data_IF_515719895741
#
_entry.id   IF_515719895741
#
_cell.length_a   1.000
_cell.length_b   1.000
_cell.length_c   1.000
_cell.angle_alpha   90.00
_cell.angle_beta   90.00
_cell.angle_gamma   90.00
#
_symmetry.space_group_name_H-M   'P 1'
#
loop_
_entity.id
_entity.type
_entity.pdbx_description
1 polymer ?
#
# COMPACT_ATOMS: atom_id res chain seq x y z
N UNK A 1 -14.27 -1.72 -5.46
CA UNK A 1 -13.20 -2.48 -4.32
C UNK A 1 -13.16 -1.78 -3.64
N UNK A 2 -12.99 -1.98 -2.56
CA UNK A 2 -12.57 -1.04 -0.99
C UNK A 2 -11.44 -1.50 -0.07
N UNK A 3 -10.67 -0.70 -0.24
CA UNK A 3 -9.49 -1.15 0.82
C UNK A 3 -9.40 -1.00 2.44
N UNK A 4 -9.40 -1.92 3.24
CA UNK A 4 -9.31 -1.74 4.56
C UNK A 4 -7.52 -1.80 4.56
N UNK A 5 -7.54 -0.97 5.73
CA UNK A 5 -6.11 -0.86 6.35
C UNK A 5 -6.06 -1.66 7.43
N UNK A 6 -5.26 -3.02 7.39
CA UNK A 6 -4.76 -3.62 8.64
C UNK A 6 -3.43 -3.68 8.72
N UNK A 7 -2.70 -3.84 9.71
CA UNK A 7 -1.28 -3.88 10.21
C UNK A 7 -1.20 -5.28 10.68
N UNK A 8 -1.78 -6.19 10.13
CA UNK A 8 -1.25 -7.59 11.64
C UNK A 8 -2.78 -7.57 12.25
N UNK A 9 -2.40 -8.47 13.48
CA UNK A 9 -3.05 -8.45 14.51
C UNK A 9 -3.51 -7.30 15.61
N UNK A 10 -4.37 -7.89 16.21
CA UNK A 10 -4.49 -6.30 17.43
C UNK A 10 -3.05 -5.42 17.56
N UNK A 11 -2.32 -6.69 18.23
CA UNK A 11 -1.06 -5.45 19.36
C UNK A 11 -0.57 -5.22 18.22
N UNK A 12 -0.31 -5.64 16.76
CA UNK A 12 0.52 -4.69 16.12
C UNK A 12 -0.43 -3.70 15.86
N UNK A 13 -1.37 -4.01 14.98
CA UNK A 13 -2.44 -2.56 14.53
C UNK A 13 -2.54 -1.51 14.89
N UNK A 14 -3.16 -1.68 16.53
CA UNK A 14 -3.22 -0.76 17.71
C UNK A 14 -1.84 -0.12 18.25
N UNK A 15 -0.41 -0.18 17.54
CA UNK A 15 0.30 0.21 17.66
C UNK A 15 0.61 1.89 17.23
N UNK A 16 -0.34 1.60 16.03
CA UNK A 16 0.18 3.11 15.04
C UNK A 16 -0.94 3.57 14.45
N UNK A 17 -2.38 2.63 14.14
CA UNK A 17 -3.35 3.02 13.77
C UNK A 17 -4.82 3.07 15.20
N UNK A 18 -4.69 3.95 15.59
CA UNK A 18 -5.54 4.63 16.73
C UNK A 18 -6.39 5.87 16.43
N UNK A 19 -7.67 5.47 17.00
CA UNK A 19 -8.80 7.04 17.01
C UNK A 19 -8.09 8.08 17.09
N UNK A 20 -8.77 9.38 17.36
CA UNK A 20 -8.25 10.42 17.72
C UNK A 20 -8.52 10.90 19.07
N UNK A 21 -9.26 10.17 19.91
CA UNK A 21 -9.13 9.58 21.13
C UNK A 21 -8.23 9.07 21.83
N UNK A 22 -7.09 8.19 20.64
CA UNK A 22 -6.15 7.97 21.28
C UNK A 22 -6.71 5.67 21.17
N UNK A 23 -7.90 5.31 20.82
CA UNK A 23 -8.95 4.19 21.25
C UNK A 23 -8.48 3.57 20.33
N UNK A 24 -8.27 2.16 20.10
CA UNK A 24 -8.00 0.49 19.65
C UNK A 24 -8.77 0.55 18.31
N UNK A 25 -8.11 0.55 17.23
CA UNK A 25 -8.69 0.66 16.00
C UNK A 25 -9.44 -1.21 15.34
N UNK A 26 -8.38 -1.74 15.37
CA UNK A 26 -8.38 -3.20 14.71
C UNK A 26 -10.06 -3.82 14.78
N UNK A 27 -10.56 -4.22 16.04
CA UNK A 27 -12.38 -4.56 15.97
C UNK A 27 -13.03 -3.77 15.40
N UNK A 28 -12.90 -2.37 14.92
CA UNK A 28 -14.06 -1.88 14.17
C UNK A 28 -13.80 -1.87 12.51
N UNK A 29 -12.31 -1.82 12.26
CA UNK A 29 -12.28 -2.26 11.04
C UNK A 29 -12.24 -3.92 10.72
N UNK A 30 -12.27 -4.58 11.66
CA UNK A 30 -12.61 -6.09 11.46
C UNK A 30 -13.70 -6.17 11.50
N UNK A 31 -14.71 -5.71 12.06
CA UNK A 31 -16.29 -5.65 11.98
C UNK A 31 -16.38 -5.05 10.58
N UNK A 32 -16.11 -3.47 9.86
CA UNK A 32 -16.28 -3.47 8.85
C UNK A 32 -15.58 -4.69 7.45
N UNK A 33 -14.62 -5.45 8.00
CA UNK A 33 -14.49 -6.54 6.96
C UNK A 33 -15.90 -7.92 7.08
N UNK A 34 -16.20 -8.05 8.41
CA UNK A 34 -17.21 -8.88 8.77
C UNK A 34 -18.49 -8.48 7.90
N UNK A 35 -19.18 -6.89 7.76
CA UNK A 35 -19.98 -6.85 6.78
C UNK A 35 -19.37 -6.79 5.78
N UNK A 36 -18.47 -6.04 5.11
CA UNK A 36 -18.19 -6.63 3.36
C UNK A 36 -18.70 -8.19 3.48
N UNK A 37 -18.14 -8.90 4.02
CA UNK A 37 -17.85 -10.26 3.82
C UNK A 37 -19.71 -10.69 4.30
N UNK A 38 -20.32 -10.59 4.85
CA UNK A 38 -21.95 -10.17 4.52
C UNK A 38 -22.94 -9.94 3.53
N UNK A 39 -22.20 -9.08 3.10
CA UNK A 39 -22.76 -8.43 1.78
C UNK A 39 -22.02 -8.48 0.55
N UNK A 40 -21.23 -9.62 0.37
CA UNK A 40 -20.45 -9.91 -0.75
C UNK A 40 -19.47 -9.10 -1.30
N UNK A 41 -19.37 -7.85 -0.69
CA UNK A 41 -18.27 -6.54 -1.51
C UNK A 41 -16.96 -6.82 -1.46
N UNK A 42 -16.39 -6.97 -3.11
CA UNK A 42 -14.50 -7.46 -3.14
C UNK A 42 -14.14 -6.18 -1.91
N UNK A 43 -13.13 -6.77 -1.48
CA UNK A 43 -12.21 -5.86 -0.61
C UNK A 43 -10.67 -6.66 -0.01
N UNK A 44 -9.87 -5.68 -0.58
CA UNK A 44 -8.13 -5.61 -0.25
C UNK A 44 -7.91 -5.52 1.24
N UNK A 45 -7.27 -6.53 2.02
CA UNK A 45 -6.61 -6.13 3.42
C UNK A 45 -5.20 -5.31 2.52
N UNK A 46 -5.26 -3.86 2.87
CA UNK A 46 -3.79 -2.70 3.31
C UNK A 46 -2.71 -3.10 3.96
N UNK A 47 -1.59 -3.39 4.33
CA UNK A 47 -0.71 -3.82 5.11
C UNK A 47 0.31 -2.78 4.80
N UNK A 48 0.55 -1.46 5.77
CA UNK A 48 1.86 -0.96 5.71
C UNK A 48 2.86 -1.89 6.68
N UNK A 49 3.75 -1.98 5.80
CA UNK A 49 4.92 -2.77 6.04
C UNK A 49 5.77 -1.97 7.15
N UNK A 50 5.79 -1.78 8.55
CA UNK A 50 6.80 -1.10 9.61
C UNK A 50 7.94 -2.14 9.71
N UNK A 51 8.59 -1.64 10.64
CA UNK A 51 9.68 -2.78 11.74
C UNK A 51 8.60 -3.98 12.33
N UNK A 52 7.76 -3.78 12.83
CA UNK A 52 6.89 -4.50 13.85
C UNK A 52 6.14 -5.55 12.71
N UNK A 53 5.62 -4.76 11.67
CA UNK A 53 5.03 -6.11 10.94
C UNK A 53 6.28 -6.64 10.18
N UNK A 54 7.24 -6.43 9.74
CA UNK A 54 8.13 -7.40 9.03
C UNK A 54 8.86 -8.35 9.86
N UNK A 55 9.18 -7.69 11.10
CA UNK A 55 9.56 -8.93 12.32
C UNK A 55 8.40 -10.19 12.37
N UNK A 56 7.07 -9.68 12.10
CA UNK A 56 6.19 -10.44 12.27
C UNK A 56 5.50 -11.68 11.50
N UNK A 57 6.19 -10.89 10.41
CA UNK A 57 5.38 -11.58 9.21
C UNK A 57 4.76 -13.17 9.50
N UNK A 58 5.68 -14.22 9.42
CA UNK A 58 5.28 -15.57 10.24
C UNK A 58 4.39 -15.40 11.27
N UNK A 59 3.91 -14.86 11.87
CA UNK A 59 2.75 -14.68 12.43
C UNK A 59 1.37 -14.08 11.76
N UNK A 60 1.86 -12.76 11.19
CA UNK A 60 0.80 -12.18 10.49
C UNK A 60 0.32 -13.06 9.43
N UNK A 61 0.77 -13.41 8.52
CA UNK A 61 0.62 -14.41 6.86
C UNK A 61 -0.73 -15.35 7.80
N UNK A 62 -0.44 -16.59 8.46
CA UNK A 62 -1.74 -17.14 8.84
C UNK A 62 -2.82 -17.20 9.54
N UNK A 63 -2.79 -15.69 10.17
CA UNK A 63 -3.29 -15.18 10.65
C UNK A 63 -4.94 -14.70 9.81
N UNK A 64 -4.30 -14.15 8.82
CA UNK A 64 -4.78 -13.57 7.89
C UNK A 64 -5.50 -14.65 6.85
N UNK A 65 -4.85 -15.22 6.23
CA UNK A 65 -5.40 -16.92 5.81
C UNK A 65 -6.24 -17.10 6.98
N UNK A 66 -6.88 -16.96 8.36
CA UNK A 66 -7.50 -17.82 9.25
C UNK A 66 -9.08 -16.70 9.43
N UNK A 67 -8.57 -15.59 8.83
CA UNK A 67 -9.34 -14.39 8.78
C UNK A 67 -10.05 -14.44 7.31
N UNK A 68 -9.64 -15.37 6.84
CA UNK A 68 -9.82 -15.37 5.09
C UNK A 68 -9.95 -14.20 4.25
N UNK A 69 -8.76 -13.39 4.70
CA UNK A 69 -8.65 -12.23 4.05
C UNK A 69 -7.41 -13.05 2.73
N UNK A 70 -8.06 -12.69 1.80
CA UNK A 70 -7.61 -13.71 0.73
C UNK A 70 -6.92 -12.62 -0.56
N UNK A 71 -7.43 -11.41 -0.40
CA UNK A 71 -6.63 -10.51 -1.06
C UNK A 71 -5.43 -9.47 -0.20
N UNK A 72 -4.50 -9.32 -0.40
CA UNK A 72 -3.46 -8.67 0.50
C UNK A 72 -2.62 -7.77 -0.55
N UNK A 73 -2.36 -6.62 -0.03
CA UNK A 73 -1.41 -5.99 -0.47
C UNK A 73 -0.52 -5.61 0.66
N UNK A 74 0.81 -5.34 0.43
CA UNK A 74 1.71 -5.39 1.48
C UNK A 74 2.84 -3.67 0.71
N UNK A 75 2.38 -2.59 1.78
CA UNK A 75 3.41 -1.12 1.72
C UNK A 75 3.93 -0.92 1.97
N UNK A 76 5.33 -0.90 1.79
CA UNK A 76 6.77 -0.52 2.54
C UNK A 76 6.10 1.03 3.11
N UNK A 77 6.75 0.73 4.19
CA UNK A 77 6.29 2.02 4.73
C UNK A 77 7.69 3.10 4.57
N UNK A 78 7.02 4.45 4.32
CA UNK A 78 7.93 5.21 4.07
C UNK A 78 7.79 6.13 5.25
N UNK A 79 9.15 6.81 5.82
CA UNK A 79 9.25 7.96 6.73
C UNK A 79 9.01 9.61 5.68
N UNK A 80 8.74 10.48 6.94
CA UNK A 80 8.58 11.71 6.15
C UNK A 80 9.52 12.24 5.12
N UNK A 81 9.34 13.19 4.24
CA UNK A 81 10.18 14.15 3.50
C UNK A 81 10.99 14.85 4.50
N UNK A 82 12.27 14.80 3.95
CA UNK A 82 13.13 15.91 4.75
C UNK A 82 13.53 15.19 6.08
N UNK A 83 12.94 14.11 6.10
CA UNK A 83 13.35 13.66 8.04
C UNK A 83 14.03 12.72 7.82
N UNK A 84 15.71 12.50 8.84
CA UNK A 84 16.63 11.82 8.75
C UNK A 84 16.11 9.99 8.50
N UNK A 85 16.12 9.09 7.71
CA UNK A 85 15.50 7.82 7.66
C UNK A 85 16.16 7.11 8.72
N UNK A 86 15.31 6.28 9.34
CA UNK A 86 15.98 5.11 10.53
C UNK A 86 15.52 5.54 11.65
N UNK A 87 14.60 6.72 11.92
CA UNK A 87 14.70 7.24 13.34
C UNK A 87 13.61 7.40 14.00
N UNK A 88 12.16 6.67 13.58
CA UNK A 88 11.46 6.44 14.17
C UNK A 88 11.44 5.04 14.95
N UNK A 89 9.87 4.91 15.65
CA UNK A 89 9.90 3.87 16.33
C UNK A 89 9.51 2.56 14.94
N UNK A 90 8.75 3.14 13.86
CA UNK A 90 8.24 2.23 13.01
C UNK A 90 9.42 2.23 11.94
N UNK A 91 10.32 2.67 11.70
CA UNK A 91 11.43 2.97 10.58
C UNK A 91 11.90 1.13 9.82
N UNK A 92 11.25 1.30 9.05
CA UNK A 92 11.82 -0.30 8.08
C UNK A 92 13.08 0.32 7.39
N UNK A 93 13.99 -0.61 7.50
CA UNK A 93 15.09 -0.93 6.87
C UNK A 93 15.10 -1.62 5.32
N UNK A 94 16.13 -1.61 4.98
CA UNK A 94 16.15 -2.03 2.85
C UNK A 94 16.04 -4.08 3.70
N UNK A 95 17.29 -4.20 4.64
CA UNK A 95 17.24 -5.26 5.18
C UNK A 95 16.27 -6.00 5.55
N UNK A 96 15.33 -5.11 6.76
CA UNK A 96 14.30 -5.80 7.24
C UNK A 96 13.15 -5.99 6.34
N UNK A 97 12.78 -4.95 5.07
CA UNK A 97 12.23 -5.38 3.85
C UNK A 97 12.10 -6.46 2.92
N UNK A 98 13.86 -6.26 2.62
CA UNK A 98 14.65 -7.63 2.05
C UNK A 98 13.86 -9.13 2.69
N UNK A 99 14.56 -9.36 3.84
CA UNK A 99 13.85 -10.35 4.73
C UNK A 99 12.47 -10.86 5.33
N UNK A 100 11.77 -9.75 5.05
CA UNK A 100 10.31 -9.81 4.96
C UNK A 100 9.55 -10.54 3.60
N UNK A 101 10.20 -9.93 2.67
CA UNK A 101 9.86 -9.95 1.24
C UNK A 101 10.42 -11.50 1.11
N UNK A 102 11.43 -12.27 1.54
CA UNK A 102 11.95 -13.72 1.54
C UNK A 102 10.62 -14.21 2.24
N UNK A 103 10.97 -14.18 3.53
CA UNK A 103 10.03 -15.10 4.74
C UNK A 103 8.49 -15.07 3.99
N UNK A 104 7.56 -13.61 3.50
CA UNK A 104 6.44 -13.67 2.64
C UNK A 104 6.55 -14.92 1.59
N UNK A 105 7.31 -14.80 0.86
CA UNK A 105 7.34 -15.61 -0.07
C UNK A 105 7.91 -16.62 -0.47
N UNK A 106 8.26 -17.05 0.60
CA UNK A 106 8.09 -18.83 1.09
C UNK A 106 6.69 -18.97 2.15
N UNK A 107 6.46 -18.58 2.52
CA UNK A 107 5.22 -18.78 3.17
C UNK A 107 4.21 -19.21 1.53
N UNK A 108 4.05 -18.22 0.94
CA UNK A 108 2.86 -18.15 0.00
C UNK A 108 3.29 -19.32 -1.45
N UNK A 109 4.45 -19.07 -1.76
CA UNK A 109 4.94 -20.36 -2.50
C UNK A 109 5.11 -21.88 -2.11
N UNK A 110 4.93 -22.01 -0.79
CA UNK A 110 4.28 -22.93 0.01
C UNK A 110 2.63 -23.69 -0.16
N UNK A 111 2.34 -22.49 0.43
CA UNK A 111 0.66 -22.90 0.15
C UNK A 111 0.62 -22.49 -1.85
N UNK A 112 1.01 -22.10 -2.56
CA UNK A 112 0.81 -22.30 -3.79
C UNK A 112 0.95 -23.91 -4.25
N UNK A 113 1.98 -24.42 -3.66
CA UNK A 113 2.37 -25.97 -4.34
C UNK A 113 0.70 -26.81 -3.84
N UNK A 114 0.05 -26.32 -2.89
CA UNK A 114 -1.53 -26.85 -2.55
C UNK A 114 -2.51 -25.98 -3.27
N UNK A 115 -2.33 -25.28 -3.96
CA UNK A 115 -3.92 -24.62 -4.11
C UNK A 115 -4.09 -23.86 -3.57
N UNK A 116 -3.92 -23.06 -2.48
CA UNK A 116 -4.24 -22.65 -1.02
C UNK A 116 -3.91 -20.94 -0.85
N UNK A 117 -2.66 -20.66 -1.62
CA UNK A 117 -2.40 -19.55 -1.44
C UNK A 117 -3.45 -18.14 -1.37
N UNK A 118 -2.58 -17.15 -0.73
CA UNK A 118 -3.68 -15.90 -0.46
C UNK A 118 -3.30 -15.18 -2.06
N UNK A 119 -3.94 -14.52 -2.61
CA UNK A 119 -3.56 -13.16 -3.61
C UNK A 119 -2.92 -12.15 -3.12
N UNK A 120 -1.61 -12.40 -3.08
CA UNK A 120 -0.29 -10.99 -2.86
C UNK A 120 -0.11 -10.20 -4.22
N UNK A 121 -0.54 -8.95 -4.36
CA UNK A 121 -0.52 -8.40 -5.27
C UNK A 121 1.39 -8.18 -5.90
N UNK A 122 2.14 -8.37 -4.72
CA UNK A 122 3.47 -8.11 -5.12
C UNK A 122 4.13 -9.08 -5.96
N UNK A 123 3.68 -10.18 -5.34
CA UNK A 123 3.79 -11.97 -6.08
C UNK A 123 3.15 -11.71 -7.38
N UNK A 124 1.73 -11.92 -7.74
CA UNK A 124 1.33 -11.89 -8.85
C UNK A 124 1.81 -10.65 -10.02
N UNK A 125 2.62 -9.56 -9.89
CA UNK A 125 2.92 -8.94 -10.22
C UNK A 125 4.76 -9.25 -10.78
N UNK A 126 5.42 -10.03 -9.69
CA UNK A 126 6.52 -10.54 -9.94
C UNK A 126 6.42 -11.79 -11.03
N UNK A 127 5.22 -12.58 -10.96
CA UNK A 127 4.77 -13.80 -11.74
C UNK A 127 4.40 -13.34 -13.35
N UNK A 128 3.79 -11.94 -13.20
CA UNK A 128 3.02 -11.88 -14.48
C UNK A 128 4.11 -11.16 -15.37
N UNK A 129 5.25 -9.97 -14.48
CA UNK A 129 6.60 -9.68 -14.82
C UNK A 129 7.08 -10.37 -15.93
N UNK A 130 7.73 -11.76 -14.94
CA UNK A 130 8.35 -13.07 -15.39
C UNK A 130 7.80 -13.78 -16.56
N UNK A 131 5.99 -13.57 -16.72
CA UNK A 131 5.55 -14.42 -17.91
C UNK A 131 5.41 -12.91 -19.07
N UNK A 132 5.71 -11.93 -19.03
CA UNK A 132 5.81 -10.65 -19.72
C UNK A 132 4.76 -9.82 -19.81
N UNK A 133 4.24 -10.26 -18.97
CA UNK A 133 2.77 -9.50 -18.79
C UNK A 133 3.36 -7.71 -18.05
N UNK A 134 2.69 -6.83 -18.33
CA UNK A 134 2.81 -5.32 -17.57
C UNK A 134 2.39 -5.68 -16.09
N UNK A 135 3.00 -5.25 -15.34
CA UNK A 135 2.57 -5.15 -13.62
C UNK A 135 1.70 -3.88 -13.68
N UNK A 136 0.35 -4.35 -12.73
CA UNK A 136 -0.47 -3.54 -12.76
C UNK A 136 -0.12 -2.32 -12.05
N UNK A 137 1.09 -2.28 -10.62
CA UNK A 137 1.53 -0.88 -9.99
C UNK A 137 2.50 -0.46 -10.74
N UNK A 138 2.71 1.17 -10.45
CA UNK A 138 3.75 1.88 -11.17
C UNK A 138 5.10 1.72 -10.39
N UNK A 139 5.13 1.25 -9.01
CA UNK A 139 6.12 0.62 -8.77
C UNK A 139 7.33 -0.02 -9.52
N UNK A 140 6.42 -1.03 -10.13
CA UNK A 140 7.01 -2.23 -10.65
C UNK A 140 7.36 -2.31 -12.17
N UNK A 141 6.27 -0.55 -12.52
CA UNK A 141 6.62 -0.40 -13.53
C UNK A 141 7.43 0.50 -14.46
N UNK A 142 8.52 0.87 -13.12
CA UNK A 142 9.13 2.17 -12.72
C UNK A 142 9.22 3.71 -13.60
N UNK A 143 7.78 3.81 -13.90
CA UNK A 143 7.03 5.09 -14.14
C UNK A 143 5.37 4.92 -13.75
N UNK A 144 5.75 6.55 -13.42
CA UNK A 144 4.12 6.63 -12.83
C UNK A 144 2.97 6.52 -14.19
N UNK A 145 1.69 6.50 -13.34
CA UNK A 145 0.65 6.62 -14.12
C UNK A 145 -0.33 8.27 -13.53
N UNK A 146 -1.35 8.14 -14.55
CA UNK A 146 -2.30 9.02 -14.41
C UNK A 146 -3.55 8.61 -13.16
N UNK A 147 -3.34 9.14 -12.52
CA UNK A 147 -3.86 8.75 -11.06
C UNK A 147 -4.26 10.65 -10.21
N UNK A 148 -5.82 10.53 -9.49
CA UNK A 148 -5.97 12.15 -8.53
C UNK A 148 -6.05 11.18 -6.95
N UNK A 149 -4.84 11.83 -6.38
CA UNK A 149 -4.81 11.70 -4.96
C UNK A 149 -5.80 12.34 -4.71
N UNK A 150 -7.36 12.51 -3.94
CA UNK A 150 -7.87 14.10 -3.31
C UNK A 150 -8.19 14.08 -1.62
N UNK A 151 -7.43 14.95 -1.06
CA UNK A 151 -7.92 15.52 0.15
C UNK A 151 -9.45 15.99 0.54
N UNK A 152 -9.42 15.85 1.77
CA UNK A 152 -10.79 16.27 2.36
C UNK A 152 -11.74 17.44 1.72
N UNK A 153 -10.32 18.48 1.43
CA UNK A 153 -10.75 20.09 1.01
C UNK A 153 -11.17 20.16 -0.51
N UNK A 154 -11.01 19.11 -1.25
CA UNK A 154 -11.01 18.92 -2.21
C UNK A 154 -9.24 18.88 -3.39
N UNK A 155 -8.48 18.98 -2.65
CA UNK A 155 -7.43 19.40 -3.12
C UNK A 155 -6.74 18.04 -4.22
N UNK A 156 -6.01 18.26 -5.29
CA UNK A 156 -5.78 17.17 -5.84
C UNK A 156 -4.08 17.22 -6.39
N UNK A 157 -3.94 15.63 -5.85
CA UNK A 157 -2.59 15.46 -6.47
C UNK A 157 -2.07 14.25 -7.31
N UNK A 158 -1.37 14.22 -7.89
CA UNK A 158 -0.90 13.06 -8.88
C UNK A 158 -0.45 12.00 -8.30
N UNK A 159 -0.22 11.91 -7.05
CA UNK A 159 0.17 10.88 -6.66
C UNK A 159 -0.40 10.27 -5.22
N UNK A 160 -0.76 9.75 -4.49
CA UNK A 160 -1.05 9.83 -2.96
C UNK A 160 0.34 9.86 -1.87
N UNK A 161 1.56 9.62 -2.94
CA UNK A 161 2.57 9.68 -2.14
C UNK A 161 3.29 10.97 -2.08
N UNK A 162 2.63 12.04 -3.15
CA UNK A 162 3.62 13.00 -2.90
C UNK A 162 2.13 14.63 -2.81
N UNK A 163 1.41 13.99 -1.97
CA UNK A 163 0.59 15.02 -1.54
C UNK A 163 1.34 16.42 -0.42
N UNK A 164 1.75 16.90 -1.12
CA UNK A 164 2.79 18.16 -1.12
C UNK A 164 2.10 19.38 -2.00
N UNK A 165 2.09 20.25 -1.18
CA UNK A 165 1.65 22.02 -1.85
C UNK A 165 2.26 21.90 -3.49
N UNK A 166 3.74 21.56 -3.19
CA UNK A 166 4.54 21.72 -4.66
C UNK A 166 3.92 20.88 -5.99
N UNK A 167 2.65 19.59 -5.40
CA UNK A 167 3.03 18.49 -6.57
C UNK A 167 1.23 18.86 -6.43
N UNK A 168 0.37 20.13 -5.82
CA UNK A 168 -0.96 20.57 -6.16
C UNK A 168 -1.19 20.37 -7.52
N UNK A 169 -2.03 19.49 -8.13
CA UNK A 169 -2.44 20.09 -9.90
C UNK A 169 -4.00 20.41 -9.97
N UNK A 170 -4.47 20.54 -8.50
CA UNK A 170 -5.98 21.78 -8.70
C UNK A 170 -6.79 21.20 -7.72
N UNK A 171 -7.88 21.35 -7.71
CA UNK A 171 -8.71 21.33 -6.70
C UNK A 171 -10.78 20.72 -7.42
N UNK A 172 -11.07 19.70 -7.00
CA UNK A 172 -12.33 19.54 -7.85
C UNK A 172 -13.63 20.17 -7.42
N UNK A 173 -13.17 21.28 -6.43
CA UNK A 173 -14.13 22.60 -6.49
C UNK A 173 -13.79 23.38 -7.77
N UNK A 174 -13.29 23.79 -8.01
CA UNK A 174 -12.51 24.95 -9.23
C UNK A 174 -12.42 24.57 -10.39
N UNK A 175 -11.86 23.23 -10.40
CA UNK A 175 -11.18 22.68 -11.72
C UNK A 175 -11.57 21.86 -12.33
N UNK A 176 -11.74 21.89 -13.66
CA UNK A 176 -11.57 20.37 -14.85
C UNK A 176 -10.52 19.30 -14.93
N UNK A 177 -11.13 18.35 -14.87
CA UNK A 177 -9.97 17.28 -15.44
C UNK A 177 -8.82 17.66 -16.28
N UNK A 178 -9.14 18.61 -16.97
CA UNK A 178 -8.43 18.91 -18.56
C UNK A 178 -7.64 19.85 -17.97
N UNK A 179 -7.94 20.61 -16.99
CA UNK A 179 -6.77 21.78 -16.14
C UNK A 179 -6.44 21.11 -15.55
N UNK A 180 -6.64 19.95 -14.66
CA UNK A 180 -5.87 19.52 -13.57
C UNK A 180 -4.47 18.22 -14.36
N UNK A 181 -4.79 17.74 -15.70
CA UNK A 181 -4.08 17.18 -16.88
C UNK A 181 -2.82 18.11 -17.54
N UNK A 182 -3.23 19.31 -17.91
CA UNK A 182 -2.72 20.39 -17.89
C UNK A 182 -1.63 20.29 -17.07
N UNK A 183 -2.18 20.77 -16.34
CA UNK A 183 -0.88 21.05 -14.58
C UNK A 183 -0.03 19.89 -14.62
N UNK A 184 -0.46 18.64 -14.20
CA UNK A 184 0.11 17.52 -14.00
C UNK A 184 1.42 17.60 -15.07
N UNK A 185 1.28 18.10 -16.47
CA UNK A 185 1.94 18.05 -17.38
C UNK A 185 3.00 18.89 -17.26
N UNK A 186 2.66 20.38 -16.86
CA UNK A 186 3.31 20.96 -16.69
C UNK A 186 4.71 21.11 -15.57
N UNK A 187 4.12 20.43 -15.00
CA UNK A 187 4.97 19.95 -13.11
C UNK A 187 6.15 18.77 -14.18
N UNK A 188 5.92 18.26 -15.21
CA UNK A 188 6.10 17.29 -15.54
C UNK A 188 6.40 15.69 -14.49
N UNK A 189 5.32 15.49 -14.00
CA UNK A 189 5.70 14.24 -13.02
C UNK A 189 5.57 13.26 -13.42
N UNK A 190 4.96 12.46 -14.50
CA UNK A 190 4.77 10.99 -15.10
C UNK A 190 6.56 11.34 -15.80
N UNK A 191 6.88 12.21 -16.81
CA UNK A 191 8.10 11.71 -17.49
C UNK A 191 9.50 11.75 -16.66
N UNK A 192 9.26 12.79 -15.40
CA UNK A 192 10.30 12.52 -14.40
C UNK A 192 10.65 11.47 -13.15
N UNK A 193 9.04 10.83 -13.50
CA UNK A 193 9.37 9.51 -12.57
C UNK A 193 9.86 8.01 -13.44
N UNK A 194 10.29 8.42 -15.05
CA UNK A 194 10.92 7.62 -15.74
C UNK A 194 11.66 7.50 -15.86
N UNK A 195 12.96 8.89 -15.60
CA UNK A 195 14.14 9.29 -15.71
C UNK A 195 15.27 9.07 -14.30
N UNK A 196 14.92 8.05 -13.28
CA UNK A 196 15.54 7.05 -12.43
C UNK A 196 16.74 6.64 -13.12
N UNK A 197 18.26 7.66 -13.21
CA UNK A 197 19.08 7.80 -13.18
C UNK A 197 19.89 6.13 -12.28
N UNK A 198 20.31 5.48 -13.60
CA UNK A 198 20.69 3.96 -13.23
C UNK A 198 22.15 4.25 -12.51
N UNK A 199 21.93 3.74 -11.20
CA UNK A 199 23.12 4.22 -10.05
C UNK A 199 23.81 2.94 -10.29
#
# INVERSE_FOLDING_TARGET
LVGLSIDGFPEIHDLLRRGKDGSKSFFRVKQAADLLDQYQVDYNILTVVTSQVAERIKEIYPFYKKCGWNYQQYIACLEPFGEKPGTKPYSLSSKQYGKFLSNLFELWYHDLQSASQPYIRQFENYVGLAAGYMAESCEQRGCCGVQYAVEADGSVYPCDFYVMDEYQIGNFNTDSFDQMDQKRSEIRFIEQSSQVEKA
#
